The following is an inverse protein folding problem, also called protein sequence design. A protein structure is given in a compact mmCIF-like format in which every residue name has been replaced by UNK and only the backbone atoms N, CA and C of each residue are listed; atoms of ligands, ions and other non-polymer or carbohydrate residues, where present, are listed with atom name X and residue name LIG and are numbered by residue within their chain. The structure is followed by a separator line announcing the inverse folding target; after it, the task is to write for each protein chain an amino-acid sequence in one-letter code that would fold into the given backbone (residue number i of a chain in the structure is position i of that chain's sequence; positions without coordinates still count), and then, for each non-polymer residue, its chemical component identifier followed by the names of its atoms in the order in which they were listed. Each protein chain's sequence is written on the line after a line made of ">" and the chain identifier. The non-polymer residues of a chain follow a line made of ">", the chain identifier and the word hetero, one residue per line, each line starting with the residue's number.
data_IF_260309634411
#
_entry.id   IF_260309634411
#
_cell.length_a   1.000
_cell.length_b   1.000
_cell.length_c   1.000
_cell.angle_alpha   90.00
_cell.angle_beta   90.00
_cell.angle_gamma   90.00
#
_symmetry.space_group_name_H-M   'P 1'
#
loop_
_entity.id
_entity.type
_entity.pdbx_description
1 polymer ?
#
# COMPACT_ATOMS: atom_id res chain seq x y z
N UNK A 1 -6.08 13.80 7.92
CA UNK A 1 -4.79 14.81 8.05
C UNK A 1 -5.27 15.54 6.85
N UNK A 2 -4.03 17.07 7.35
CA UNK A 2 -4.19 17.74 5.49
C UNK A 2 -3.57 16.99 4.36
N UNK A 3 -4.12 17.18 3.18
CA UNK A 3 -3.84 16.36 2.19
C UNK A 3 -2.51 16.67 1.79
N UNK A 4 -1.46 15.88 1.17
CA UNK A 4 -0.36 16.34 1.43
C UNK A 4 -0.07 17.05 -0.77
N UNK A 5 0.09 18.26 -0.75
CA UNK A 5 0.24 18.82 -2.14
C UNK A 5 1.70 18.09 -2.75
N UNK A 6 2.05 17.30 -2.74
CA UNK A 6 2.84 16.48 -3.53
C UNK A 6 2.07 15.45 -3.89
N UNK A 7 1.80 14.21 -3.51
CA UNK A 7 0.83 13.48 -3.29
C UNK A 7 -1.03 13.89 -4.69
N UNK A 8 -0.97 15.12 -4.35
CA UNK A 8 -2.30 15.84 -5.14
C UNK A 8 -1.58 16.01 -6.77
N UNK A 9 0.33 16.23 -6.61
CA UNK A 9 0.16 16.83 -7.72
C UNK A 9 1.24 15.67 -8.96
N UNK A 10 1.19 14.14 -7.87
CA UNK A 10 2.41 13.32 -8.30
C UNK A 10 0.82 12.52 -9.30
N UNK A 11 -0.39 12.46 -8.08
CA UNK A 11 -1.62 11.43 -8.63
C UNK A 11 -2.00 12.08 -10.08
N UNK A 12 -2.17 13.65 -9.82
CA UNK A 12 -3.07 14.12 -11.45
C UNK A 12 -1.96 13.83 -12.63
N UNK A 13 -0.85 13.71 -11.90
CA UNK A 13 0.48 14.03 -13.37
C UNK A 13 0.22 12.58 -13.99
N UNK A 14 0.24 11.42 -13.09
CA UNK A 14 -0.24 10.04 -13.34
C UNK A 14 -1.93 9.84 -13.86
N UNK A 15 -2.52 10.95 -13.55
CA UNK A 15 -3.70 10.64 -14.51
C UNK A 15 -4.47 10.84 -15.76
N UNK A 16 -3.14 12.25 -15.91
CA UNK A 16 -2.95 12.48 -17.17
C UNK A 16 -2.07 12.01 -18.32
N UNK A 17 -1.48 10.97 -17.65
CA UNK A 17 -0.43 10.03 -18.87
C UNK A 17 -1.08 8.61 -18.75
N UNK A 18 -1.66 7.88 -19.95
CA UNK A 18 -1.47 6.79 -19.66
C UNK A 18 -0.64 6.00 -19.68
N UNK A 19 0.62 6.12 -19.77
CA UNK A 19 1.87 5.02 -19.66
C UNK A 19 2.27 5.33 -18.31
N UNK A 20 2.62 6.51 -17.58
CA UNK A 20 2.41 6.47 -15.89
C UNK A 20 1.26 6.12 -15.50
N UNK A 21 -0.04 6.20 -15.59
CA UNK A 21 -0.99 5.84 -15.31
C UNK A 21 -0.98 3.98 -15.09
N UNK A 22 -0.88 3.06 -16.25
CA UNK A 22 -0.73 2.07 -16.30
C UNK A 22 0.50 1.75 -15.18
N UNK A 23 1.40 2.21 -15.16
CA UNK A 23 2.64 1.55 -14.25
C UNK A 23 2.42 1.91 -12.26
N UNK A 24 1.65 2.73 -12.59
CA UNK A 24 0.80 3.16 -11.31
C UNK A 24 0.20 2.42 -10.78
N UNK A 25 -0.74 2.19 -11.81
CA UNK A 25 -1.72 0.59 -11.65
C UNK A 25 -0.69 -0.28 -11.37
N UNK A 26 0.09 -0.56 -11.77
CA UNK A 26 1.12 -1.92 -11.15
C UNK A 26 1.46 -2.01 -10.53
N UNK A 27 2.05 -0.87 -10.00
CA UNK A 27 2.85 -0.65 -8.86
C UNK A 27 1.68 -1.54 -7.83
N UNK A 28 0.76 -0.46 -8.05
CA UNK A 28 -0.66 -0.72 -6.91
C UNK A 28 -0.81 -2.23 -6.76
N UNK A 29 -1.45 -3.37 -7.88
CA UNK A 29 -1.34 -4.17 -7.95
C UNK A 29 -0.35 -5.24 -7.30
N UNK A 30 0.94 -4.74 -7.44
CA UNK A 30 2.51 -5.00 -6.83
C UNK A 30 2.49 -4.99 -5.00
N UNK A 31 1.92 -3.86 -4.80
CA UNK A 31 1.52 -3.64 -3.27
C UNK A 31 0.68 -4.70 -2.61
N UNK A 32 -0.69 -4.76 -3.44
CA UNK A 32 -1.43 -5.85 -2.94
C UNK A 32 -1.09 -6.87 -3.05
N UNK A 33 -0.57 -7.83 -3.96
CA UNK A 33 0.49 -8.80 -4.06
C UNK A 33 1.41 -8.98 -2.87
N UNK A 34 1.92 -7.99 -2.83
CA UNK A 34 3.17 -8.48 -1.31
C UNK A 34 2.34 -8.44 -0.14
N UNK A 35 1.17 -7.70 0.09
CA UNK A 35 0.44 -7.75 1.13
C UNK A 35 -0.50 -9.16 1.59
N UNK A 36 -1.31 -9.70 0.22
CA UNK A 36 -1.58 -10.98 -0.05
C UNK A 36 -0.42 -11.91 0.63
N UNK A 37 0.71 -12.19 -0.28
CA UNK A 37 1.99 -13.05 0.11
C UNK A 37 2.00 -13.04 1.21
N UNK A 38 2.36 -11.61 2.36
CA UNK A 38 2.70 -11.56 3.72
C UNK A 38 1.29 -12.24 4.62
N UNK A 39 0.38 -12.63 4.40
CA UNK A 39 -0.31 -12.87 5.22
C UNK A 39 -0.43 -13.99 5.22
N UNK A 40 -0.67 -14.75 3.61
CA UNK A 40 -0.34 -16.27 3.68
C UNK A 40 0.88 -16.78 4.04
N UNK A 41 2.24 -16.13 4.21
CA UNK A 41 3.35 -16.90 4.71
C UNK A 41 3.52 -16.29 6.01
N UNK A 42 3.28 -15.47 6.67
CA UNK A 42 3.60 -15.00 8.31
C UNK A 42 2.71 -16.13 8.55
N UNK A 43 1.62 -16.45 8.52
CA UNK A 43 0.79 -16.73 9.70
C UNK A 43 0.33 -18.37 9.78
N UNK A 44 0.72 -19.06 10.88
CA UNK A 44 1.39 -20.34 10.88
C UNK A 44 -0.70 -21.06 10.79
N UNK A 45 -0.74 -22.20 10.35
CA UNK A 45 -1.93 -22.60 9.91
C UNK A 45 -2.90 -22.80 11.02
N UNK A 46 -2.28 -22.72 12.50
CA UNK A 46 -3.00 -23.15 13.46
C UNK A 46 -3.99 -21.97 13.95
N UNK A 47 -3.42 -20.41 13.79
CA UNK A 47 -3.43 -19.17 14.08
C UNK A 47 -4.64 -18.41 12.68
N UNK A 48 -4.80 -19.08 12.04
CA UNK A 48 -5.56 -18.83 10.40
C UNK A 48 -6.65 -19.08 10.63
N UNK A 49 -7.66 -18.31 10.84
CA UNK A 49 -9.15 -17.99 11.23
C UNK A 49 -9.46 -17.51 9.95
N UNK A 50 -11.12 -17.66 9.38
CA UNK A 50 -11.73 -17.23 8.42
C UNK A 50 -11.60 -15.85 8.02
N UNK A 51 -11.86 -15.12 9.05
CA UNK A 51 -11.45 -13.78 8.81
C UNK A 51 -9.96 -13.02 8.69
N UNK A 52 -8.94 -14.18 8.95
CA UNK A 52 -7.68 -14.11 8.48
C UNK A 52 -7.54 -14.47 7.06
N UNK A 53 -8.04 -15.57 6.45
CA UNK A 53 -8.21 -15.68 5.34
C UNK A 53 -9.34 -15.17 4.10
N UNK A 54 -10.15 -14.02 4.80
CA UNK A 54 -11.10 -13.29 4.00
C UNK A 54 -10.58 -12.56 3.43
N UNK A 55 -9.59 -11.96 4.71
CA UNK A 55 -8.91 -10.69 4.30
C UNK A 55 -8.01 -10.84 2.98
N UNK A 56 -6.60 -12.00 3.28
CA UNK A 56 -6.07 -13.00 2.51
C UNK A 56 -6.77 -12.79 1.21
N UNK A 57 -7.74 -13.37 0.94
CA UNK A 57 -8.39 -13.67 -0.75
C UNK A 57 -8.99 -11.62 -0.96
N UNK A 58 -9.60 -11.53 -0.08
CA UNK A 58 -9.73 -9.70 -0.30
C UNK A 58 -8.23 -9.11 -0.98
N UNK A 59 -6.82 -8.95 -0.05
CA UNK A 59 -5.95 -8.64 -0.90
C UNK A 59 -5.52 -9.25 -2.13
N UNK A 60 -5.46 -10.24 -2.45
CA UNK A 60 -5.36 -11.15 -4.01
C UNK A 60 -6.16 -10.69 -4.95
N UNK A 61 -7.01 -10.63 -4.04
CA UNK A 61 -8.77 -10.06 -5.58
C UNK A 61 -7.89 -8.28 -6.05
N UNK A 62 -7.79 -7.31 -4.79
CA UNK A 62 -7.30 -6.39 -5.06
C UNK A 62 -5.89 -6.56 -5.64
N UNK A 63 -5.15 -6.80 -5.69
CA UNK A 63 -4.29 -7.45 -6.74
C UNK A 63 -4.62 -7.90 -8.29
N UNK A 64 -5.13 -8.55 -8.48
CA UNK A 64 -6.34 -9.16 -9.85
C UNK A 64 -6.60 -7.93 -10.28
N UNK A 65 -7.41 -7.19 -9.46
CA UNK A 65 -8.55 -6.47 -10.39
C UNK A 65 -7.26 -4.55 -10.60
N UNK A 66 -6.22 -4.53 -10.45
CA UNK A 66 -5.65 -3.80 -10.63
C UNK A 66 -4.42 -3.90 -11.27
N UNK A 67 -4.21 -5.39 -11.26
CA UNK A 67 -3.29 -6.08 -12.47
C UNK A 67 -4.37 -5.59 -13.72
N UNK A 68 -5.83 -5.98 -13.57
CA UNK A 68 -6.04 -6.24 -15.01
C UNK A 68 -6.90 -4.63 -15.76
N UNK A 69 -6.66 -3.64 -14.90
CA UNK A 69 -6.49 -2.23 -14.95
C UNK A 69 -5.23 -2.07 -15.56
N UNK A 70 -4.04 -2.21 -15.09
CA UNK A 70 -2.91 -1.85 -15.94
C UNK A 70 -2.55 -2.32 -17.14
N UNK A 71 -3.32 -3.45 -17.18
CA UNK A 71 -2.83 -4.01 -18.54
C UNK A 71 -4.51 -3.90 -19.09
N UNK A 72 -5.06 -3.51 -19.20
CA UNK A 72 -6.31 -2.52 -20.13
C UNK A 72 -5.76 -1.27 -20.25
N UNK A 73 -5.12 -0.04 -19.88
CA UNK A 73 -4.38 0.73 -20.09
C UNK A 73 -2.57 0.84 -20.71
N UNK A 74 -2.43 -0.15 -19.99
CA UNK A 74 -0.84 -0.39 -20.96
C UNK A 74 -0.77 -1.23 -21.74
N UNK A 75 -1.41 -2.07 -21.71
CA UNK A 75 -1.60 -3.38 -23.01
C UNK A 75 -0.60 -5.01 -22.07
N UNK A 76 0.46 -5.78 -22.75
CA UNK A 76 0.20 -6.94 -22.64
C UNK A 76 1.40 -7.06 -22.32
N UNK A 77 2.38 -5.50 -21.95
CA UNK A 77 3.76 -5.67 -21.54
C UNK A 77 3.50 -5.08 -20.12
N UNK A 78 2.60 -5.32 -19.08
CA UNK A 78 1.64 -4.78 -17.83
C UNK A 78 1.15 -6.17 -17.41
N UNK A 79 1.42 -7.17 -18.10
CA UNK A 79 1.20 -8.78 -17.46
C UNK A 79 2.05 -9.37 -16.27
N UNK A 80 3.52 -9.09 -15.97
CA UNK A 80 4.26 -8.82 -15.19
C UNK A 80 4.37 -7.87 -14.21
N UNK A 81 5.32 -7.90 -13.17
CA UNK A 81 6.08 -7.14 -12.07
C UNK A 81 7.10 -6.58 -12.59
N UNK A 82 7.31 -6.75 -13.92
CA UNK A 82 8.68 -5.87 -14.53
C UNK A 82 9.17 -4.63 -13.80
N UNK A 83 10.45 -4.36 -13.48
CA UNK A 83 11.03 -3.19 -13.33
C UNK A 83 10.24 -1.73 -14.04
N UNK A 84 10.27 -2.00 -15.05
CA UNK A 84 10.19 -0.79 -16.10
C UNK A 84 8.72 -0.84 -16.18
N UNK A 85 8.11 -1.86 -15.58
CA UNK A 85 6.79 -1.74 -16.19
C UNK A 85 5.77 -1.01 -14.72
N UNK A 86 6.48 -0.78 -12.99
CA UNK A 86 6.37 -0.07 -12.50
C UNK A 86 6.67 1.15 -12.22
N UNK A 87 5.96 1.84 -11.71
CA UNK A 87 6.31 3.29 -11.30
C UNK A 87 6.91 3.12 -9.51
N UNK A 88 8.18 3.52 -9.50
CA UNK A 88 8.99 3.24 -8.33
C UNK A 88 8.44 2.03 -7.62
N UNK A 89 8.70 1.05 -8.42
CA UNK A 89 8.03 -0.54 -7.89
C UNK A 89 9.22 -0.98 -6.48
N UNK A 90 10.52 -0.94 -6.54
CA UNK A 90 11.43 -0.89 -5.67
C UNK A 90 11.33 -0.14 -4.36
N UNK A 91 11.45 0.92 -4.79
CA UNK A 91 10.44 2.10 -3.62
C UNK A 91 9.76 1.99 -2.83
N UNK A 92 8.60 1.57 -3.54
CA UNK A 92 7.36 1.00 -2.86
C UNK A 92 7.96 -0.55 -1.49
N UNK A 93 8.07 -1.74 -2.61
CA UNK A 93 8.32 -2.32 -1.59
C UNK A 93 9.41 -2.35 -0.76
N UNK A 94 10.35 -1.15 -0.57
CA UNK A 94 11.68 -0.82 -0.01
C UNK A 94 10.60 -0.08 1.60
N UNK A 95 9.59 0.46 1.45
CA UNK A 95 8.51 0.76 1.90
C UNK A 95 7.83 0.23 2.85
N UNK A 96 7.69 -0.80 2.00
CA UNK A 96 7.01 -2.00 3.03
C UNK A 96 7.69 -2.97 3.87
N UNK A 97 8.73 -3.34 2.81
CA UNK A 97 9.50 -4.24 4.00
C UNK A 97 10.36 -3.59 5.35
N UNK A 98 10.84 -2.02 5.27
CA UNK A 98 11.36 -1.16 6.18
C UNK A 98 10.23 -1.08 7.52
N UNK A 99 8.67 -0.77 6.30
CA UNK A 99 7.75 -0.62 8.23
C UNK A 99 7.61 -1.89 8.63
N UNK A 100 7.77 -3.29 7.88
CA UNK A 100 7.81 -4.75 8.62
C UNK A 100 8.49 -4.98 9.87
N UNK A 101 9.93 -4.30 9.23
CA UNK A 101 10.97 -4.42 10.16
C UNK A 101 10.91 -3.95 11.02
N UNK A 102 10.51 -2.63 11.31
CA UNK A 102 10.50 -1.49 11.99
C UNK A 102 9.43 -1.58 12.94
N UNK A 103 8.00 -2.33 12.79
CA UNK A 103 7.41 -2.82 13.78
C UNK A 103 7.84 -4.06 14.39
N UNK A 104 8.30 -5.23 13.56
CA UNK A 104 9.43 -6.28 14.18
C UNK A 104 10.15 -5.90 15.60
N UNK A 105 10.84 -4.98 15.09
CA UNK A 105 11.81 -4.31 15.60
C UNK A 105 11.19 -4.22 17.24
N UNK A 106 10.28 -3.13 17.50
CA UNK A 106 9.17 -2.65 18.13
C UNK A 106 8.87 -4.01 19.34
N UNK A 107 8.67 -5.15 18.96
CA UNK A 107 7.98 -6.09 19.39
C UNK A 107 8.90 -7.67 19.46
N UNK A 108 10.56 -6.84 19.36
CA UNK A 108 11.92 -8.11 19.57
C UNK A 108 11.46 -8.67 20.55
N UNK A 109 10.84 -8.48 21.81
CA UNK A 109 11.21 -9.40 23.39
C UNK A 109 9.84 -9.97 23.10
N UNK A 110 8.88 -10.12 22.13
CA UNK A 110 7.92 -11.36 22.43
C UNK A 110 8.04 -12.48 21.88
N UNK A 111 7.72 -13.71 22.69
CA UNK A 111 7.46 -14.91 21.62
C UNK A 111 7.39 -14.93 20.46
N UNK A 112 7.72 -15.46 19.44
CA UNK A 112 8.14 -15.61 18.08
C UNK A 112 6.59 -15.77 17.14
N UNK A 113 5.59 -16.36 17.92
CA UNK A 113 3.62 -16.30 17.80
C UNK A 113 3.40 -15.35 17.94
N UNK A 114 3.61 -14.49 19.01
CA UNK A 114 2.85 -13.46 19.63
C UNK A 114 3.45 -12.54 18.95
N UNK A 115 4.58 -11.98 18.78
CA UNK A 115 5.60 -11.41 17.97
C UNK A 115 4.61 -11.20 16.23
N UNK A 116 4.97 -12.48 15.94
CA UNK A 116 4.34 -12.65 14.64
C UNK A 116 2.59 -11.74 14.23
N UNK A 117 1.59 -12.29 15.17
CA UNK A 117 0.51 -11.78 15.09
C UNK A 117 0.58 -10.52 15.44
N UNK A 118 1.21 -9.36 16.72
CA UNK A 118 1.05 -8.06 16.56
C UNK A 118 1.67 -7.70 15.73
N UNK A 119 2.74 -7.79 15.24
CA UNK A 119 3.74 -7.29 13.80
C UNK A 119 2.37 -6.86 12.82
N UNK A 120 2.24 -8.20 12.40
CA UNK A 120 0.85 -8.09 11.50
C UNK A 120 -0.33 -6.93 11.80
N UNK A 121 -0.61 -7.21 12.77
CA UNK A 121 -1.55 -6.50 13.16
C UNK A 121 -1.58 -4.85 12.94
N UNK A 122 -0.24 -4.37 13.81
CA UNK A 122 0.25 -3.42 13.56
C UNK A 122 0.84 -3.01 11.93
N UNK A 123 1.44 -3.55 11.08
CA UNK A 123 1.60 -3.19 10.03
C UNK A 123 0.66 -3.02 9.11
N UNK A 124 -0.72 -4.18 8.80
CA UNK A 124 -1.71 -3.53 8.19
C UNK A 124 -2.48 -2.78 8.61
N UNK A 125 -2.59 -1.96 9.86
CA UNK A 125 -3.21 -0.82 10.34
C UNK A 125 -2.84 0.34 9.58
N UNK A 126 -1.54 0.25 10.12
CA UNK A 126 -0.46 1.60 9.06
C UNK A 126 -1.12 1.30 7.74
N UNK A 127 -0.78 0.49 7.01
CA UNK A 127 -0.49 0.12 5.89
C UNK A 127 -2.25 0.59 5.13
N UNK A 128 -3.17 0.19 5.98
CA UNK A 128 -4.93 0.66 5.54
C UNK A 128 -5.09 1.80 5.79
N UNK A 129 -4.53 2.64 6.89
CA UNK A 129 -4.57 4.55 6.73
C UNK A 129 -4.24 4.71 5.63
N UNK A 130 -2.93 4.41 5.46
CA UNK A 130 -2.34 5.29 4.05
C UNK A 130 -2.83 4.95 2.79
N UNK A 131 -3.44 3.27 3.01
CA UNK A 131 -3.81 3.26 1.80
C UNK A 131 -5.28 4.27 1.35
N UNK A 132 -5.83 4.07 2.20
CA UNK A 132 -6.94 5.05 2.52
C UNK A 132 -6.91 6.46 1.92
N UNK A 133 -5.89 7.28 2.54
CA UNK A 133 -5.49 8.27 2.21
C UNK A 133 -4.89 8.49 0.29
N UNK A 134 -4.06 7.21 -0.05
CA UNK A 134 -3.63 7.36 -1.08
C UNK A 134 -4.61 7.22 -2.21
N UNK A 135 -5.48 6.53 -1.79
CA UNK A 135 -6.93 5.57 -2.84
C UNK A 135 -7.53 7.07 -2.88
N UNK A 136 -7.88 8.12 -1.52
CA UNK A 136 -9.02 8.56 -1.97
C UNK A 136 -8.29 9.76 -2.61
N UNK A 137 -7.03 10.21 -2.61
CA UNK A 137 -6.48 11.15 -3.36
C UNK A 137 -6.18 11.12 -4.81
N UNK A 138 -6.08 9.73 -5.12
CA UNK A 138 -6.18 8.98 -6.61
C UNK A 138 -8.02 9.08 -6.86
N UNK A 139 -8.94 8.42 -6.50
CA UNK A 139 -10.12 8.55 -6.61
C UNK A 139 -10.61 9.87 -7.01
N UNK A 140 -10.11 10.76 -6.26
CA UNK A 140 -10.45 12.10 -6.48
C UNK A 140 -9.97 12.88 -7.73
N UNK A 141 -8.57 12.92 -8.05
CA UNK A 141 -7.84 12.81 -9.50
C UNK A 141 -8.77 12.37 -10.66
N UNK A 142 -8.94 11.00 -10.39
CA UNK A 142 -9.82 10.19 -11.40
C UNK A 142 -11.28 10.87 -11.74
N UNK A 143 -11.74 11.91 -10.93
CA UNK A 143 -13.18 12.56 -11.41
C UNK A 143 -14.29 11.43 -11.66
N UNK A 144 -15.47 11.94 -12.70
CA UNK A 144 -16.42 10.90 -13.24
C UNK A 144 -16.18 9.77 -13.97
N UNK A 145 -14.69 9.27 -14.25
CA UNK A 145 -14.05 8.05 -14.61
C UNK A 145 -14.56 7.06 -14.15
N UNK A 146 -15.12 6.08 -14.87
CA UNK A 146 -15.75 4.41 -14.83
C UNK A 146 -14.26 3.63 -13.89
N UNK A 147 -13.35 4.36 -13.52
CA UNK A 147 -12.27 3.50 -13.08
C UNK A 147 -11.86 4.16 -11.71
N UNK A 148 -12.61 5.34 -11.17
CA UNK A 148 -13.14 6.25 -9.62
C UNK A 148 -14.35 5.28 -9.05
N UNK A 149 -14.97 4.81 -9.83
CA UNK A 149 -16.03 3.33 -8.85
C UNK A 149 -15.50 1.95 -8.71
N UNK A 150 -14.15 2.21 -9.18
CA UNK A 150 -13.76 0.77 -8.90
C UNK A 150 -13.00 0.91 -7.79
N UNK A 151 -12.44 1.90 -7.53
CA UNK A 151 -11.20 2.44 -6.27
C UNK A 151 -12.28 2.74 -5.26
N UNK A 152 -13.31 3.16 -5.75
CA UNK A 152 -14.31 3.60 -4.76
C UNK A 152 -14.68 2.24 -3.53
N UNK A 153 -14.91 1.20 -4.62
CA UNK A 153 -15.20 -0.31 -3.88
C UNK A 153 -13.85 -1.01 -2.99
N UNK A 154 -12.70 -0.59 -3.56
CA UNK A 154 -11.82 -0.78 -2.94
C UNK A 154 -11.80 0.25 -1.54
N UNK A 155 -11.76 1.17 -1.75
CA UNK A 155 -12.22 2.17 -0.28
C UNK A 155 -12.88 1.16 0.65
N UNK A 156 -13.94 1.36 0.01
CA UNK A 156 -14.79 0.43 1.36
C UNK A 156 -14.68 -0.93 2.05
N UNK A 157 -13.71 -1.70 1.02
CA UNK A 157 -13.17 -2.88 1.64
C UNK A 157 -11.73 -2.12 2.72
N UNK A 158 -11.07 -1.63 2.07
CA UNK A 158 -10.28 -1.03 3.14
C UNK A 158 -10.29 -0.69 4.22
N UNK A 159 -11.80 0.33 4.17
CA UNK A 159 -12.12 0.98 5.85
C UNK A 159 -12.92 -0.58 6.98
N UNK A 160 -13.05 -1.33 6.12
CA UNK A 160 -13.52 -2.60 6.59
C UNK A 160 -12.59 -3.04 7.16
N UNK A 161 -11.38 -3.62 6.52
CA UNK A 161 -9.87 -4.10 7.09
C UNK A 161 -9.37 -3.39 8.13
N UNK A 162 -9.35 -1.94 8.17
CA UNK A 162 -8.95 -0.67 9.36
C UNK A 162 -9.87 -1.10 10.63
N UNK A 163 -11.60 -0.94 10.18
CA UNK A 163 -11.67 -1.54 11.53
C UNK A 163 -11.75 -2.56 11.89
N UNK A 164 -11.39 -3.52 11.16
CA UNK A 164 -11.23 -5.15 11.78
C UNK A 164 -10.19 -5.00 12.97
N UNK A 165 -9.04 -4.68 11.81
CA UNK A 165 -7.24 -4.24 12.31
C UNK A 165 -7.31 -3.99 14.11
N UNK A 166 -8.30 -2.43 13.68
CA UNK A 166 -8.40 -1.87 15.36
C UNK A 166 -9.29 -2.73 16.32
N UNK A 167 -9.96 -3.44 16.07
CA UNK A 167 -10.91 -4.29 17.23
C UNK A 167 -9.74 -5.06 17.42
N UNK A 168 -8.73 -6.02 16.45
CA UNK A 168 -7.70 -6.68 16.93
C UNK A 168 -6.89 -6.44 17.70
N UNK A 169 -5.92 -5.46 17.19
CA UNK A 169 -5.00 -4.33 18.06
C UNK A 169 -5.76 -4.18 19.64
N UNK A 170 -6.93 -3.74 19.68
CA UNK A 170 -7.08 -3.35 21.15
C UNK A 170 -7.36 -4.58 22.09
N UNK A 171 -8.01 -5.66 21.06
CA UNK A 171 -7.76 -6.67 22.24
C UNK A 171 -5.97 -7.27 22.29
N UNK A 172 -5.26 -7.45 21.86
CA UNK A 172 -4.05 -7.78 21.41
C UNK A 172 -3.25 -7.48 22.13
N UNK A 173 -3.07 -5.63 21.85
CA UNK A 173 -2.04 -4.86 22.59
C UNK A 173 -2.98 -3.96 23.73
N UNK A 174 -2.57 -4.23 25.26
CA UNK A 174 -3.20 -3.10 25.71
C UNK A 174 -2.29 -1.65 26.18
N UNK A 175 -0.91 -1.65 25.34
CA UNK A 175 -0.66 -0.65 25.26
C UNK A 175 -0.77 0.14 24.03
N UNK A 176 -1.69 -0.24 23.22
CA UNK A 176 -1.57 0.15 21.77
C UNK A 176 -1.71 1.98 22.08
N UNK A 177 -2.68 2.33 21.96
CA UNK A 177 -2.58 4.33 22.57
C UNK A 177 -1.20 4.42 22.82
N UNK A 178 -0.49 4.42 23.48
CA UNK A 178 1.05 4.95 24.06
C UNK A 178 1.88 4.84 22.76
N UNK A 179 1.74 3.00 22.05
CA UNK A 179 2.52 2.57 20.82
C UNK A 179 2.56 2.94 19.67
N UNK A 180 1.19 3.62 19.54
CA UNK A 180 0.51 4.06 18.21
C UNK A 180 1.33 4.94 17.50
N UNK A 181 1.59 6.14 18.23
CA UNK A 181 2.06 7.30 18.00
C UNK A 181 3.89 7.30 17.23
N UNK A 182 4.25 5.99 18.46
CA UNK A 182 5.90 5.91 17.93
C UNK A 182 5.71 5.32 16.31
N UNK A 183 4.74 4.34 16.51
CA UNK A 183 4.84 3.43 14.86
C UNK A 183 4.24 4.53 13.64
N UNK A 184 3.10 5.35 14.37
CA UNK A 184 2.74 6.13 13.50
C UNK A 184 4.08 7.02 12.48
N UNK A 185 4.83 7.96 13.61
CA UNK A 185 5.60 8.47 13.48
C UNK A 185 6.88 7.47 12.28
N UNK A 186 7.06 6.51 12.89
CA UNK A 186 7.76 5.69 11.51
C UNK A 186 7.43 5.47 10.52
N UNK A 187 6.06 5.29 10.26
CA UNK A 187 5.85 4.87 8.36
C UNK A 187 5.22 6.05 8.02
N UNK A 188 5.27 7.26 8.61
CA UNK A 188 5.51 8.65 8.11
C UNK A 188 6.48 8.97 7.46
N UNK A 189 7.67 8.96 8.01
CA UNK A 189 9.11 9.17 7.96
C UNK A 189 9.79 8.29 6.56
N UNK A 190 8.91 6.80 6.78
CA UNK A 190 8.86 6.06 5.30
C UNK A 190 8.43 6.42 4.40
N UNK A 191 7.03 6.61 4.38
CA UNK A 191 6.57 7.30 3.31
C UNK A 191 7.01 8.77 2.70
N UNK A 192 7.12 9.19 3.54
CA UNK A 192 7.76 10.66 3.02
C UNK A 192 9.25 10.42 2.59
N UNK A 193 9.97 9.44 2.41
CA UNK A 193 11.01 8.60 1.78
C UNK A 193 10.83 8.37 0.30
N UNK A 194 9.66 7.79 0.25
CA UNK A 194 9.24 7.00 -0.56
C UNK A 194 8.58 7.99 -1.73
N UNK A 195 7.63 8.94 -1.03
CA UNK A 195 6.93 10.51 -2.03
C UNK A 195 7.89 11.19 -2.51
N UNK A 196 9.07 11.45 -1.77
CA UNK A 196 10.05 12.22 -2.31
C UNK A 196 10.38 11.50 -3.42
N UNK A 197 10.83 9.74 -3.78
CA UNK A 197 10.89 9.31 -4.44
C UNK A 197 10.31 9.70 -5.87
N UNK A 198 9.44 9.71 -5.09
CA UNK A 198 7.98 9.19 -6.83
C UNK A 198 7.67 10.89 -7.49
N UNK A 199 8.05 12.25 -6.42
CA UNK A 199 7.87 13.30 -6.90
C UNK A 199 8.83 13.43 -7.51
N UNK A 200 10.56 12.86 -7.66
CA UNK A 200 11.64 12.92 -8.07
C UNK A 200 11.51 11.99 -9.74
N UNK A 201 10.53 10.65 -9.41
CA UNK A 201 10.56 10.47 -10.50
C UNK A 201 9.42 10.97 -11.99
N UNK A 202 8.61 11.83 -11.39
CA UNK A 202 7.39 12.63 -12.27
C UNK A 202 8.02 13.82 -12.71
N UNK A 203 9.13 14.30 -12.01
CA UNK A 203 10.13 15.78 -12.52
C UNK A 203 10.20 15.65 -14.04
N UNK A 204 9.59 16.15 -14.62
CA UNK A 204 10.04 16.35 -16.17
C UNK A 204 11.71 16.46 -16.62
N UNK A 205 12.34 15.32 -17.15
CA UNK A 205 13.65 15.21 -17.05
C UNK A 205 14.09 16.39 -17.86
N UNK A 206 14.92 17.06 -16.74
CA UNK A 206 15.57 18.69 -17.66
C UNK A 206 16.10 18.07 -18.61
N UNK A 207 16.12 18.40 -19.84
CA UNK A 207 17.02 17.97 -21.07
C UNK A 207 18.13 18.50 -20.85
N UNK A 208 19.07 17.16 -20.68
CA UNK A 208 21.03 17.14 -20.79
C UNK A 208 21.21 17.66 -22.14
N UNK A 209 21.06 19.36 -22.04
CA UNK A 209 21.30 20.30 -22.90
C UNK A 209 22.81 19.68 -23.54
N UNK A 210 23.37 19.35 -25.11
CA UNK A 210 24.00 19.05 -25.40
C UNK A 210 25.43 19.57 -25.60
N UNK A 211 26.57 19.60 -24.44
CA UNK A 211 27.42 20.33 -24.81
C UNK A 211 28.19 20.46 -25.94
#
# INVERSE_FOLDING_TARGET
>A
MPKDARLETAVAAVAADPELHARWLNTFSYLEYVGFRKIVKSQRADVVSTELLTHALEEGRHALGLKKLAVKVGGAAFETYARDTMLCGDEAEDYFQSLDAGCDAVFAALPDAERSRVVYCYVTWLIERRALDVYGVYKAALGDSPLAGRIAGLLMEEEKHLADVNRELAALDPEFEARAPRLEALEAGLYETFLGKLSAALEPSRARTPA
#
